data_IF_921483611662
#
_entry.id   IF_921483611662
#
_cell.length_a   1.000
_cell.length_b   1.000
_cell.length_c   1.000
_cell.angle_alpha   90.00
_cell.angle_beta   90.00
_cell.angle_gamma   90.00
#
_symmetry.space_group_name_H-M   'P 1'
#
loop_
_entity.id
_entity.type
_entity.pdbx_description
1 polymer ?
#
# COMPACT_ATOMS: atom_id res chain seq x y z
N UNK A 1 -5.08 -42.79 75.18
CA UNK A 1 -3.86 -42.99 74.62
C UNK A 1 -4.16 -42.41 72.60
N UNK A 2 -4.08 -41.10 72.84
CA UNK A 2 -4.70 -39.99 71.51
C UNK A 2 -3.14 -39.79 70.79
N UNK A 3 -3.00 -40.66 69.73
CA UNK A 3 -2.40 -40.27 68.30
C UNK A 3 -2.29 -38.94 67.63
N UNK A 4 -1.65 -37.87 67.74
CA UNK A 4 -1.50 -36.73 67.39
C UNK A 4 -1.14 -37.02 65.97
N UNK A 5 -1.50 -36.68 64.54
CA UNK A 5 -1.29 -36.92 63.57
C UNK A 5 -0.73 -35.34 63.41
N UNK A 6 0.46 -34.92 63.08
CA UNK A 6 1.13 -34.04 62.46
C UNK A 6 1.10 -34.04 60.97
N UNK A 7 0.26 -32.88 60.13
CA UNK A 7 0.10 -32.82 59.27
C UNK A 7 1.33 -31.55 58.68
N UNK A 8 2.15 -32.00 58.13
CA UNK A 8 3.53 -31.45 57.70
C UNK A 8 2.62 -30.83 56.45
N UNK A 9 2.37 -28.95 56.60
CA UNK A 9 2.16 -28.61 55.50
C UNK A 9 3.03 -28.23 54.64
N UNK A 10 3.60 -28.45 53.50
CA UNK A 10 4.43 -28.30 52.56
C UNK A 10 4.58 -26.81 51.69
N UNK A 11 4.65 -25.62 52.17
CA UNK A 11 4.36 -24.23 51.02
C UNK A 11 5.17 -24.35 50.16
N UNK A 12 4.67 -24.85 48.90
CA UNK A 12 5.62 -24.75 47.85
C UNK A 12 5.78 -23.41 47.61
N UNK A 13 6.51 -22.64 47.59
CA UNK A 13 6.52 -21.13 47.22
C UNK A 13 6.95 -21.08 45.69
N UNK A 14 6.27 -21.27 44.63
CA UNK A 14 6.57 -21.28 43.52
C UNK A 14 6.92 -19.96 42.65
N UNK A 15 8.01 -19.41 42.95
CA UNK A 15 8.76 -18.38 42.64
C UNK A 15 8.44 -18.51 40.86
N UNK A 16 7.64 -17.81 40.55
CA UNK A 16 6.93 -17.21 39.61
C UNK A 16 8.29 -16.37 39.01
N UNK A 17 9.49 -16.74 38.34
CA UNK A 17 9.91 -15.54 37.52
C UNK A 17 8.80 -15.11 36.09
N UNK A 18 8.13 -14.28 36.32
CA UNK A 18 7.28 -13.71 34.89
C UNK A 18 8.36 -12.82 34.56
N UNK A 19 9.32 -12.74 34.05
CA UNK A 19 9.66 -12.50 32.41
C UNK A 19 8.13 -11.89 31.56
N UNK A 20 8.31 -11.00 31.80
CA UNK A 20 7.47 -10.10 31.08
C UNK A 20 8.08 -10.66 29.42
N UNK A 21 7.44 -11.08 28.63
CA UNK A 21 7.88 -11.79 27.37
C UNK A 21 7.38 -10.51 26.80
N UNK A 22 8.39 -9.99 25.98
CA UNK A 22 8.40 -8.72 25.16
C UNK A 22 7.74 -8.71 23.69
N UNK A 23 6.38 -8.24 24.17
CA UNK A 23 5.74 -8.65 23.22
C UNK A 23 6.17 -8.34 22.16
N UNK A 24 6.01 -9.01 20.41
CA UNK A 24 6.42 -8.67 19.26
C UNK A 24 5.91 -7.83 18.69
N UNK A 25 6.81 -6.83 18.33
CA UNK A 25 5.82 -5.57 17.63
C UNK A 25 5.26 -5.91 16.30
N UNK A 26 4.19 -6.17 15.47
CA UNK A 26 3.82 -6.77 14.13
C UNK A 26 3.32 -5.41 13.56
N UNK A 27 4.26 -5.38 12.27
CA UNK A 27 3.85 -3.97 11.45
C UNK A 27 2.90 -4.85 9.95
N UNK A 28 2.03 -4.43 10.04
CA UNK A 28 1.25 -4.71 9.04
C UNK A 28 1.41 -3.79 7.71
N UNK A 29 1.73 -4.54 6.08
CA UNK A 29 1.41 -4.02 4.88
C UNK A 29 1.29 -4.45 3.91
N UNK A 30 0.50 -3.27 2.92
CA UNK A 30 -0.03 -4.34 2.03
C UNK A 30 1.38 -4.98 0.87
N UNK A 31 1.02 -6.38 0.31
CA UNK A 31 1.65 -7.36 -0.07
C UNK A 31 2.29 -6.59 -1.27
N UNK A 32 4.21 -6.70 -1.46
CA UNK A 32 5.23 -5.78 -2.23
C UNK A 32 4.65 -6.75 -3.14
N UNK A 33 5.43 -6.29 -4.40
CA UNK A 33 5.41 -6.71 -5.89
C UNK A 33 6.06 -7.82 -5.88
N UNK A 34 6.99 -8.02 -5.27
CA UNK A 34 8.81 -8.84 -5.37
C UNK A 34 9.21 -9.34 -4.01
N UNK A 35 9.43 -7.72 -3.06
CA UNK A 35 9.68 -7.61 -1.92
C UNK A 35 9.14 -8.73 -0.71
N UNK A 36 10.36 -9.65 0.23
CA UNK A 36 9.66 -10.64 0.69
C UNK A 36 9.64 -9.78 2.21
N UNK A 37 8.61 -10.23 2.75
CA UNK A 37 8.59 -9.88 4.74
C UNK A 37 9.90 -9.57 5.46
N UNK A 38 10.64 -10.28 4.90
CA UNK A 38 12.23 -10.24 5.91
C UNK A 38 13.01 -9.19 5.23
N UNK A 39 13.07 -8.86 3.93
CA UNK A 39 13.38 -7.48 3.16
C UNK A 39 12.84 -6.31 3.67
N UNK A 40 11.52 -6.61 3.38
CA UNK A 40 10.86 -4.98 4.44
C UNK A 40 11.06 -4.79 5.26
N UNK A 41 11.23 -5.94 6.39
CA UNK A 41 11.82 -5.51 7.81
C UNK A 41 12.90 -4.87 8.12
N UNK A 42 14.08 -4.91 7.33
CA UNK A 42 15.41 -3.87 7.00
C UNK A 42 14.98 -2.42 7.26
N UNK A 43 13.44 -2.43 6.50
CA UNK A 43 13.21 -0.53 6.23
C UNK A 43 11.81 -0.49 7.55
N UNK A 44 11.59 -1.37 8.48
CA UNK A 44 10.72 -0.90 9.72
C UNK A 44 11.30 -1.13 11.00
N UNK A 45 10.47 -0.55 11.81
CA UNK A 45 10.42 -0.20 13.10
C UNK A 45 10.22 -1.75 13.79
N UNK A 46 9.19 -2.48 13.46
CA UNK A 46 8.72 -3.52 13.87
C UNK A 46 9.79 -4.62 13.94
N UNK A 47 9.41 -5.83 15.00
CA UNK A 47 9.75 -6.72 15.10
C UNK A 47 9.87 -7.89 14.03
N UNK A 48 8.37 -7.85 13.45
CA UNK A 48 8.17 -8.51 12.16
C UNK A 48 7.20 -8.08 11.26
N UNK A 49 6.87 -8.40 10.41
CA UNK A 49 6.13 -8.11 8.85
C UNK A 49 4.89 -9.06 8.48
N UNK A 50 3.76 -8.00 8.90
CA UNK A 50 2.55 -9.20 8.20
C UNK A 50 2.02 -9.08 6.47
N UNK A 51 2.31 -9.40 5.77
CA UNK A 51 1.80 -9.13 4.59
C UNK A 51 0.11 -8.80 4.32
N UNK A 52 -0.73 -8.02 3.99
CA UNK A 52 -2.32 -8.55 3.46
C UNK A 52 -2.09 -8.36 2.19
N UNK A 53 -3.17 -8.49 1.42
CA UNK A 53 -3.03 -9.11 -0.05
C UNK A 53 -4.40 -7.83 -0.46
N UNK A 54 -5.20 -7.43 0.51
CA UNK A 54 -5.92 -6.19 0.70
C UNK A 54 -6.23 -4.97 1.67
N UNK A 55 -6.09 -3.85 1.50
CA UNK A 55 -6.92 -2.74 2.42
C UNK A 55 -7.13 -2.89 3.74
N UNK A 56 -8.59 -3.57 3.35
CA UNK A 56 -9.44 -3.62 4.18
C UNK A 56 -9.27 -5.06 5.59
N UNK A 57 -8.43 -6.09 5.07
CA UNK A 57 -7.73 -6.70 5.89
C UNK A 57 -6.66 -6.33 6.87
N UNK A 58 -5.78 -5.57 6.11
CA UNK A 58 -4.64 -5.00 6.85
C UNK A 58 -5.41 -4.16 7.78
N UNK A 59 -6.46 -2.79 7.80
CA UNK A 59 -7.10 -1.74 8.60
C UNK A 59 -7.50 -2.90 10.09
N UNK A 60 -8.01 -3.90 9.29
CA UNK A 60 -9.17 -4.88 10.30
C UNK A 60 -7.98 -5.52 11.50
N UNK A 61 -6.96 -5.73 10.40
CA UNK A 61 -5.90 -6.37 11.56
C UNK A 61 -5.47 -5.58 12.75
N UNK A 62 -5.35 -4.05 12.32
CA UNK A 62 -4.53 -2.83 13.17
C UNK A 62 -5.58 -2.47 14.20
N UNK A 63 -7.45 -2.66 13.30
CA UNK A 63 -8.29 -2.41 14.57
C UNK A 63 -8.59 -3.54 15.73
N UNK A 64 -7.72 -5.12 15.21
CA UNK A 64 -7.88 -5.83 16.18
C UNK A 64 -6.90 -5.79 17.00
N UNK A 65 -5.82 -5.10 16.91
CA UNK A 65 -4.44 -5.18 17.54
C UNK A 65 -3.62 -6.41 17.22
N UNK A 66 -3.74 -7.21 16.14
CA UNK A 66 -3.51 -8.03 15.65
C UNK A 66 -1.81 -7.51 14.85
N UNK A 67 -1.66 -6.20 14.47
CA UNK A 67 -0.94 -5.97 14.01
C UNK A 67 -0.41 -4.43 15.13
N UNK A 68 0.79 -3.77 15.02
CA UNK A 68 0.14 -2.43 16.49
C UNK A 68 0.68 -1.56 15.76
N UNK A 69 1.13 -1.24 14.11
CA UNK A 69 1.29 -0.14 13.49
C UNK A 69 1.01 -1.20 11.68
N UNK A 70 0.23 0.23 10.75
CA UNK A 70 0.17 -0.07 9.39
C UNK A 70 1.41 0.70 8.90
N UNK A 71 2.08 -0.12 7.94
CA UNK A 71 3.48 0.52 7.29
C UNK A 71 2.34 1.48 5.69
N UNK A 72 2.49 2.64 5.72
CA UNK A 72 1.92 2.83 4.36
C UNK A 72 2.44 4.34 3.94
N UNK A 73 1.71 4.59 2.62
CA UNK A 73 1.94 6.28 2.41
C UNK A 73 1.07 7.32 2.47
N UNK A 74 1.46 8.67 2.97
CA UNK A 74 1.13 9.56 3.76
C UNK A 74 -0.23 9.80 3.31
N UNK A 75 -0.02 9.66 1.90
CA UNK A 75 -2.04 9.98 1.23
C UNK A 75 -2.78 8.94 2.04
N UNK A 76 -2.89 7.60 2.09
CA UNK A 76 -3.19 6.64 2.70
C UNK A 76 -3.05 7.10 4.19
N UNK A 77 -2.40 7.35 4.77
CA UNK A 77 -2.55 7.81 6.32
C UNK A 77 -2.85 8.75 6.59
N UNK A 78 -3.07 9.68 5.98
CA UNK A 78 -4.22 10.79 6.21
C UNK A 78 -5.72 10.41 5.77
N UNK A 79 -6.31 9.61 4.50
CA UNK A 79 -7.43 8.95 4.64
C UNK A 79 -7.68 8.32 5.61
N UNK A 80 -7.13 7.44 6.23
CA UNK A 80 -7.05 6.61 7.30
C UNK A 80 -7.58 7.29 8.54
N UNK A 81 -6.72 8.36 8.81
CA UNK A 81 -6.92 9.38 9.75
C UNK A 81 -7.90 10.22 9.72
N UNK A 82 -8.71 10.74 8.87
CA UNK A 82 -9.53 11.82 8.29
C UNK A 82 -11.08 10.79 8.71
N UNK A 83 -10.77 9.32 8.51
CA UNK A 83 -12.02 8.72 8.59
C UNK A 83 -12.10 8.16 9.74
N UNK A 84 -11.18 7.86 10.52
CA UNK A 84 -11.28 7.24 12.08
C UNK A 84 -10.33 7.85 13.19
N UNK A 85 -11.30 8.16 13.82
CA UNK A 85 -10.36 9.22 14.85
C UNK A 85 -9.68 8.30 15.98
N UNK A 86 -9.97 6.84 15.57
CA UNK A 86 -9.86 5.70 16.98
C UNK A 86 -7.58 5.40 16.20
N UNK A 87 -7.86 5.96 15.03
CA UNK A 87 -6.10 6.17 13.84
C UNK A 87 -5.24 7.43 14.17
N UNK A 88 -4.15 7.18 14.74
CA UNK A 88 -2.96 8.25 14.56
C UNK A 88 -2.19 7.84 13.63
N UNK A 89 -1.48 9.05 12.81
CA UNK A 89 0.01 8.95 12.12
C UNK A 89 1.43 9.40 12.90
N UNK A 90 1.90 8.59 12.72
CA UNK A 90 3.31 7.97 13.80
C UNK A 90 4.12 8.70 12.52
N UNK A 91 5.36 9.54 12.67
CA UNK A 91 6.29 10.04 12.01
C UNK A 91 7.71 9.26 12.46
N UNK A 92 8.00 8.24 12.19
CA UNK A 92 8.81 7.33 12.56
C UNK A 92 10.60 7.68 11.83
N UNK A 93 11.00 8.21 12.41
CA UNK A 93 12.01 9.04 11.34
C UNK A 93 13.69 8.12 11.75
N UNK A 94 13.56 7.24 11.93
CA UNK A 94 14.57 6.24 11.82
C UNK A 94 15.20 5.91 10.37
N UNK A 95 14.51 5.99 9.43
CA UNK A 95 14.78 5.77 8.18
C UNK A 95 13.44 6.37 7.14
N UNK A 96 14.73 7.35 6.41
CA UNK A 96 13.83 8.29 5.22
C UNK A 96 13.25 7.21 4.22
N UNK A 97 12.00 6.84 3.95
CA UNK A 97 11.65 5.79 3.29
C UNK A 97 10.40 7.24 2.36
N UNK A 98 10.63 7.24 1.25
CA UNK A 98 10.31 8.31 -0.06
C UNK A 98 10.23 7.15 -1.19
N UNK A 99 8.45 6.55 -1.93
CA UNK A 99 8.46 6.31 -3.13
C UNK A 99 7.85 6.72 -4.29
N UNK A 100 7.91 6.60 -5.51
CA UNK A 100 7.73 6.98 -6.25
C UNK A 100 6.36 6.06 -6.85
N UNK A 101 5.54 6.55 -7.43
CA UNK A 101 4.28 5.83 -8.15
C UNK A 101 4.35 5.52 -9.41
N UNK A 102 4.66 4.45 -10.17
CA UNK A 102 4.76 4.36 -11.26
C UNK A 102 3.74 3.18 -11.87
N UNK A 103 3.89 3.09 -12.90
CA UNK A 103 2.98 2.14 -13.57
C UNK A 103 4.22 0.94 -14.16
N UNK A 104 3.85 -0.66 -14.06
CA UNK A 104 4.03 -1.77 -14.53
C UNK A 104 3.97 -2.36 -15.62
N UNK A 105 4.94 -2.48 -16.69
CA UNK A 105 4.65 -3.49 -17.56
C UNK A 105 5.30 -4.28 -17.82
N UNK A 106 5.40 -5.23 -18.71
CA UNK A 106 6.84 -6.44 -19.38
C UNK A 106 7.97 -5.51 -19.95
N UNK A 107 9.03 -6.09 -19.88
CA UNK A 107 10.21 -5.35 -19.95
C UNK A 107 9.75 -5.38 -21.93
N UNK A 108 9.61 -6.33 -22.61
CA UNK A 108 8.90 -6.63 -24.00
C UNK A 108 7.95 -5.41 -24.83
N UNK A 109 7.28 -4.60 -23.86
CA UNK A 109 5.83 -3.76 -24.18
C UNK A 109 6.66 -2.29 -24.09
N UNK A 110 8.18 -1.87 -24.66
CA UNK A 110 8.63 -0.68 -24.33
C UNK A 110 7.80 -0.12 -25.22
N UNK A 111 6.88 0.30 -26.26
CA UNK A 111 6.28 0.74 -26.86
C UNK A 111 5.53 1.49 -26.20
N UNK A 112 4.39 0.92 -25.42
CA UNK A 112 3.35 0.81 -24.37
C UNK A 112 3.80 1.63 -23.48
N UNK A 113 5.18 1.53 -22.83
CA UNK A 113 5.70 2.12 -21.64
C UNK A 113 6.17 3.87 -22.02
N UNK A 114 6.62 3.49 -23.28
CA UNK A 114 7.36 5.30 -23.50
C UNK A 114 5.63 5.58 -24.10
N UNK A 115 4.78 5.30 -24.40
CA UNK A 115 3.53 6.02 -24.63
C UNK A 115 2.86 6.46 -23.25
N UNK A 116 3.28 5.42 -22.06
CA UNK A 116 2.71 6.05 -20.73
C UNK A 116 3.72 7.38 -20.47
N UNK A 117 5.05 7.22 -19.93
CA UNK A 117 5.92 8.24 -19.88
C UNK A 117 5.40 9.51 -20.63
N UNK A 118 5.57 9.59 -22.42
CA UNK A 118 5.14 10.46 -22.83
C UNK A 118 3.60 11.33 -22.16
N UNK A 119 2.86 10.25 -22.12
CA UNK A 119 1.46 10.83 -21.18
C UNK A 119 1.88 11.68 -19.92
N UNK A 120 2.51 10.83 -18.95
CA UNK A 120 2.67 11.52 -17.62
C UNK A 120 3.70 12.82 -17.59
N UNK A 121 4.39 12.61 -18.50
CA UNK A 121 5.68 14.25 -18.74
C UNK A 121 4.58 15.19 -18.95
N UNK A 122 3.54 15.26 -20.19
CA UNK A 122 2.90 15.88 -20.43
C UNK A 122 1.99 16.52 -18.92
N UNK A 123 1.73 15.76 -18.38
CA UNK A 123 0.62 16.53 -17.23
C UNK A 123 1.58 16.66 -16.77
N UNK A 124 2.70 16.38 -16.13
CA UNK A 124 3.71 16.89 -15.46
C UNK A 124 3.98 18.79 -16.17
N UNK A 125 3.99 18.51 -17.09
CA UNK A 125 4.44 20.13 -17.95
C UNK A 125 2.93 20.91 -17.64
N UNK A 126 1.82 20.60 -18.28
CA UNK A 126 0.75 21.09 -18.07
C UNK A 126 -0.05 21.95 -17.08
N UNK A 127 0.75 20.96 -15.44
CA UNK A 127 -0.05 20.88 -14.43
C UNK A 127 -1.19 20.15 -13.85
N UNK A 128 -1.49 19.22 -15.27
CA UNK A 128 -2.80 18.34 -14.99
C UNK A 128 -2.54 17.63 -13.75
N UNK A 129 -1.21 16.87 -13.59
CA UNK A 129 -0.52 16.18 -12.26
C UNK A 129 -1.17 16.81 -11.05
N UNK A 130 -0.73 17.93 -10.93
CA UNK A 130 -0.86 19.12 -9.58
C UNK A 130 -2.43 18.64 -9.71
N UNK A 131 -3.21 19.46 -10.28
CA UNK A 131 -4.74 19.23 -10.32
C UNK A 131 -4.97 18.21 -9.62
N UNK A 132 -4.72 17.44 -10.09
CA UNK A 132 -5.54 15.88 -9.57
C UNK A 132 -5.09 15.26 -8.41
N UNK A 133 -3.45 15.67 -7.62
CA UNK A 133 -3.18 15.64 -6.69
C UNK A 133 -3.69 16.24 -5.56
N UNK A 134 -4.02 17.28 -5.75
CA UNK A 134 -4.58 18.92 -4.96
C UNK A 134 -6.17 18.31 -4.73
N UNK A 135 -6.73 18.10 -6.28
CA UNK A 135 -8.30 17.38 -6.05
C UNK A 135 -8.63 15.76 -5.36
N UNK A 136 -7.67 15.16 -5.24
CA UNK A 136 -7.83 13.27 -4.46
C UNK A 136 -6.79 13.23 -3.56
N UNK A 137 -6.17 14.08 -3.27
CA UNK A 137 -4.91 13.20 -2.14
C UNK A 137 -5.20 14.90 -1.21
N UNK A 138 -4.85 16.12 -1.49
CA UNK A 138 -4.45 16.85 -0.39
C UNK A 138 -5.97 17.32 0.38
N UNK A 139 -6.96 17.04 -0.09
CA UNK A 139 -8.17 17.29 0.19
C UNK A 139 -9.10 16.05 0.39
N UNK A 140 -8.37 14.72 1.31
CA UNK A 140 -9.33 13.24 1.38
C UNK A 140 -10.80 13.24 2.01
N UNK A 141 -11.47 12.81 0.79
CA UNK A 141 -13.17 12.80 1.07
C UNK A 141 -13.10 11.41 1.48
N UNK A 142 -14.37 11.47 2.66
CA UNK A 142 -14.96 9.59 2.95
C UNK A 142 -15.06 8.97 2.14
N UNK A 143 -15.69 9.59 0.71
CA UNK A 143 -15.54 8.30 -0.57
C UNK A 143 -14.75 9.36 -1.28
N UNK A 144 -14.00 8.88 -2.38
CA UNK A 144 -13.09 9.23 -2.78
C UNK A 144 -14.17 9.26 -4.30
N UNK A 145 -13.92 10.56 -5.07
CA UNK A 145 -14.68 10.90 -6.66
C UNK A 145 -14.80 9.94 -7.39
N UNK A 146 -16.12 9.41 -8.13
CA UNK A 146 -15.70 8.74 -9.43
C UNK A 146 -14.99 9.26 -9.99
N UNK A 147 -14.88 8.30 -10.75
CA UNK A 147 -14.02 8.24 -12.45
C UNK A 147 -14.57 7.90 -13.42
N UNK A 148 -14.73 8.86 -14.26
CA UNK A 148 -14.95 8.10 -15.84
C UNK A 148 -13.98 7.90 -16.32
N UNK A 149 -14.10 6.89 -17.43
CA UNK A 149 -12.81 6.46 -17.94
C UNK A 149 -13.70 6.32 -19.53
N UNK A 150 -13.39 7.88 -20.22
CA UNK A 150 -14.37 7.95 -21.27
C UNK A 150 -14.12 7.08 -22.90
N UNK A 151 -14.91 6.11 -23.55
CA UNK A 151 -14.57 5.66 -24.58
C UNK A 151 -14.24 6.04 -25.32
N UNK A 152 -13.42 5.37 -26.51
CA UNK A 152 -12.49 5.93 -27.63
C UNK A 152 -13.03 4.90 -28.81
N UNK A 153 -13.99 5.57 -29.17
CA UNK A 153 -14.15 4.60 -30.57
C UNK A 153 -13.38 4.07 -31.49
N UNK A 154 -13.09 2.95 -31.71
CA UNK A 154 -12.44 2.46 -33.00
C UNK A 154 -10.91 2.22 -32.10
N UNK A 155 -10.56 2.86 -31.05
CA UNK A 155 -9.43 2.38 -30.13
C UNK A 155 -8.79 1.12 -29.81
N UNK A 156 -8.14 0.61 -29.78
CA UNK A 156 -7.71 -0.08 -28.75
C UNK A 156 -7.42 -0.50 -27.96
N UNK A 157 -8.12 -1.67 -26.69
CA UNK A 157 -8.20 -1.49 -25.22
C UNK A 157 -6.98 -2.64 -24.84
N UNK A 158 -6.59 -1.39 -23.89
CA UNK A 158 -5.34 -2.49 -22.84
C UNK A 158 -6.41 -2.68 -21.40
N UNK A 159 -5.67 -4.07 -21.22
CA UNK A 159 -6.13 -4.40 -19.64
C UNK A 159 -5.18 -3.88 -18.77
N UNK A 160 -5.77 -3.00 -17.44
CA UNK A 160 -4.88 -2.52 -16.40
C UNK A 160 -5.31 -3.11 -14.97
N UNK A 161 -4.18 -3.83 -14.58
CA UNK A 161 -4.76 -4.72 -13.27
C UNK A 161 -4.47 -3.27 -12.09
N UNK A 162 -5.32 -3.40 -11.10
CA UNK A 162 -5.36 -2.29 -9.96
C UNK A 162 -5.72 -3.03 -8.70
N UNK A 163 -5.52 -2.31 -7.85
CA UNK A 163 -5.72 -3.00 -6.47
C UNK A 163 -7.73 -2.81 -6.33
N UNK A 164 -8.05 -1.54 -6.38
CA UNK A 164 -9.24 -1.14 -5.94
C UNK A 164 -9.84 -0.98 -4.56
N UNK A 165 -9.04 -0.98 -3.88
CA UNK A 165 -9.24 -0.91 -2.27
C UNK A 165 -8.64 -0.34 -1.36
N UNK A 166 -7.79 0.82 -2.27
CA UNK A 166 -6.60 1.33 -1.55
C UNK A 166 -7.26 2.95 -1.43
N UNK A 167 -7.85 3.60 -1.07
CA UNK A 167 -8.34 4.62 -1.08
C UNK A 167 -7.11 5.73 -0.56
N UNK A 168 -6.86 7.01 -0.55
CA UNK A 168 -7.50 7.89 -1.94
C UNK A 168 -6.69 7.27 -3.33
N UNK A 169 -6.32 6.49 -3.50
CA UNK A 169 -5.86 5.78 -4.65
C UNK A 169 -6.52 5.72 -5.63
N UNK A 170 -6.88 3.91 -5.20
CA UNK A 170 -7.66 3.25 -6.10
C UNK A 170 -8.70 2.63 -4.87
N UNK A 171 -9.62 2.74 -5.87
CA UNK A 171 -11.10 2.31 -5.18
C UNK A 171 -12.19 2.19 -5.97
N UNK A 172 -12.85 0.80 -5.89
CA UNK A 172 -13.98 0.24 -6.83
C UNK A 172 -14.87 0.33 -5.86
N UNK A 173 -16.51 0.75 -6.37
CA UNK A 173 -17.34 1.50 -5.53
C UNK A 173 -18.11 0.46 -5.63
N UNK A 174 -19.55 0.19 -4.22
CA UNK A 174 -19.74 -0.88 -4.03
C UNK A 174 -20.77 -1.06 -5.61
N UNK A 175 -21.12 -0.15 -6.90
CA UNK A 175 -21.73 -0.27 -7.47
C UNK A 175 -21.10 -0.10 -8.73
N UNK A 176 -19.71 -0.77 -8.52
CA UNK A 176 -18.68 -1.16 -9.54
C UNK A 176 -18.15 0.32 -10.28
N UNK A 177 -18.37 1.49 -9.64
CA UNK A 177 -17.93 2.24 -10.87
C UNK A 177 -16.19 2.22 -9.63
N UNK A 178 -15.09 3.14 -10.46
CA UNK A 178 -14.06 3.09 -10.66
C UNK A 178 -13.43 4.76 -9.64
N UNK A 179 -13.14 4.62 -9.11
CA UNK A 179 -12.72 6.38 -7.83
C UNK A 179 -11.57 6.38 -7.37
N UNK A 180 -11.20 7.52 -7.21
CA UNK A 180 -9.62 7.93 -6.59
C UNK A 180 -8.72 8.35 -7.69
N UNK A 181 -7.59 9.00 -6.95
CA UNK A 181 -6.44 9.56 -7.89
C UNK A 181 -5.98 8.71 -9.00
N UNK A 182 -5.89 7.42 -8.83
CA UNK A 182 -4.51 5.97 -9.79
C UNK A 182 -5.68 6.17 -10.92
N UNK A 183 -7.03 6.22 -10.84
CA UNK A 183 -8.43 6.40 -11.71
C UNK A 183 -8.23 7.13 -12.54
N UNK A 184 -8.18 8.67 -11.85
CA UNK A 184 -8.05 9.93 -12.35
C UNK A 184 -6.97 10.41 -13.46
N UNK A 185 -5.48 9.64 -12.93
CA UNK A 185 -4.26 9.55 -13.63
C UNK A 185 -4.88 9.12 -15.17
N UNK A 186 -4.80 7.61 -14.47
CA UNK A 186 -5.24 6.73 -15.59
C UNK A 186 -6.17 7.31 -16.59
N UNK A 187 -7.59 7.64 -16.81
CA UNK A 187 -8.41 8.06 -17.52
C UNK A 187 -7.96 9.76 -18.26
N UNK A 188 -6.88 10.06 -17.47
CA UNK A 188 -6.22 11.27 -18.22
C UNK A 188 -4.98 10.35 -19.35
N UNK A 189 -4.20 9.50 -18.81
CA UNK A 189 -3.34 8.46 -19.65
C UNK A 189 -3.94 8.23 -20.88
N UNK A 190 -5.16 7.47 -20.72
CA UNK A 190 -6.22 6.62 -21.73
C UNK A 190 -6.29 7.73 -23.41
N UNK A 191 -7.14 8.91 -22.21
CA UNK A 191 -6.99 9.95 -23.39
C UNK A 191 -5.64 10.73 -24.05
N UNK A 192 -4.70 10.71 -23.85
CA UNK A 192 -3.64 11.24 -24.16
C UNK A 192 -2.60 9.88 -25.40
N UNK A 193 -2.89 8.78 -24.85
CA UNK A 193 -2.68 7.54 -25.80
C UNK A 193 -3.41 6.65 -26.27
N UNK A 194 -4.58 7.76 -26.70
CA UNK A 194 -5.58 7.41 -27.44
C UNK A 194 -5.70 5.70 -27.28
N UNK A 195 -5.96 5.39 -26.25
CA UNK A 195 -6.59 3.86 -26.02
C UNK A 195 -7.41 3.70 -24.69
N UNK A 196 -8.58 2.40 -25.21
CA UNK A 196 -9.01 2.17 -24.29
C UNK A 196 -8.71 1.51 -23.34
N UNK A 197 -9.48 1.95 -21.58
CA UNK A 197 -8.67 0.97 -20.77
C UNK A 197 -9.91 -0.23 -19.84
N UNK A 198 -9.61 -1.04 -19.85
CA UNK A 198 -10.15 -2.08 -19.00
C UNK A 198 -9.32 -2.10 -17.79
N UNK A 199 -10.36 -1.92 -16.73
CA UNK A 199 -9.87 -2.41 -14.93
C UNK A 199 -10.30 -3.54 -14.86
N UNK A 200 -8.82 -4.14 -14.24
CA UNK A 200 -8.85 -5.58 -13.71
C UNK A 200 -8.64 -5.86 -12.28
N UNK A 201 -9.88 -5.92 -11.62
CA UNK A 201 -9.17 -5.63 -10.14
C UNK A 201 -8.48 -6.75 -9.77
N UNK A 202 -7.20 -6.94 -9.03
CA UNK A 202 -6.45 -8.12 -8.46
C UNK A 202 -5.84 -7.74 -7.17
N UNK A 203 -5.91 -9.16 -6.47
CA UNK A 203 -5.14 -8.63 -5.05
C UNK A 203 -3.63 -8.29 -5.55
N UNK A 204 -3.50 -7.94 -4.31
CA UNK A 204 -1.75 -7.41 -3.81
C UNK A 204 -0.86 -8.26 -4.65
N UNK A 205 -1.34 -9.41 -3.45
CA UNK A 205 -0.28 -10.72 -3.91
C UNK A 205 -0.20 -11.19 -5.78
N UNK A 206 -1.24 -10.65 -5.95
CA UNK A 206 -1.20 -11.39 -7.53
C UNK A 206 -1.21 -10.59 -8.52
N UNK A 207 -0.14 -9.11 -8.66
CA UNK A 207 0.18 -8.81 -9.59
C UNK A 207 0.73 -9.05 -10.13
N UNK A 208 2.08 -9.12 -9.46
CA UNK A 208 3.31 -9.62 -10.73
C UNK A 208 2.67 -10.73 -12.03
N UNK A 209 2.28 -12.21 -10.76
CA UNK A 209 1.88 -12.91 -12.16
C UNK A 209 0.71 -12.58 -12.95
N UNK A 210 -0.01 -11.75 -13.10
CA UNK A 210 -1.28 -11.26 -13.08
C UNK A 210 -0.37 -10.39 -14.86
N UNK A 211 0.52 -10.02 -14.47
CA UNK A 211 1.24 -9.42 -15.69
C UNK A 211 2.09 -9.72 -16.55
N UNK A 212 2.99 -10.80 -15.81
CA UNK A 212 3.73 -11.85 -16.49
C UNK A 212 3.02 -12.97 -16.82
N UNK A 213 1.53 -13.31 -16.39
CA UNK A 213 1.39 -14.09 -17.76
C UNK A 213 0.20 -13.94 -19.07
N UNK A 214 0.56 -12.05 -19.06
CA UNK A 214 -0.61 -11.43 -19.62
C UNK A 214 -1.79 -10.85 -19.52
N UNK A 215 -2.26 -11.58 -18.40
CA UNK A 215 -3.77 -11.79 -17.66
C UNK A 215 -3.84 -9.54 -18.05
N UNK A 216 -3.52 -9.15 -17.64
CA UNK A 216 -3.55 -7.40 -17.49
C UNK A 216 -2.00 -7.16 -18.46
N UNK A 217 -1.76 -5.83 -19.44
CA UNK A 217 -0.78 -4.93 -19.59
C UNK A 217 -0.12 -4.28 -18.95
N UNK A 218 -0.60 -4.18 -18.10
CA UNK A 218 -0.32 -2.81 -16.97
C UNK A 218 -0.66 -3.29 -15.62
N UNK A 219 0.34 -3.25 -14.61
CA UNK A 219 -0.15 -2.63 -13.53
C UNK A 219 -0.24 -1.22 -13.06
N UNK A 220 -1.15 -0.96 -12.64
CA UNK A 220 -1.13 0.41 -12.03
C UNK A 220 -1.05 0.81 -10.61
N UNK A 221 -0.44 1.50 -9.96
CA UNK A 221 0.56 1.39 -9.27
C UNK A 221 1.42 0.25 -8.88
N UNK A 222 3.01 0.78 -8.89
CA UNK A 222 3.91 -0.27 -8.43
C UNK A 222 5.23 1.18 -7.86
N UNK A 223 5.71 0.78 -6.85
CA UNK A 223 6.64 1.50 -5.69
C UNK A 223 7.97 0.91 -5.95
N UNK A 224 8.48 2.41 -6.42
CA UNK A 224 10.12 2.45 -6.90
C UNK A 224 10.39 3.41 -5.54
N UNK A 225 11.95 3.14 -4.68
CA UNK A 225 12.08 3.69 -4.22
C UNK A 225 12.81 4.81 -4.53
N UNK A 226 12.24 5.83 -4.32
CA UNK A 226 12.66 7.87 -4.95
C UNK A 226 14.21 7.87 -4.59
N UNK A 227 15.14 9.16 -5.15
CA UNK A 227 16.55 8.56 -5.32
C UNK A 227 16.88 9.28 -3.77
N UNK A 228 16.23 9.94 -3.04
CA UNK A 228 16.37 10.46 -1.41
C UNK A 228 15.70 9.44 -0.66
N UNK A 229 15.10 8.07 -0.94
CA UNK A 229 14.79 7.00 -0.36
C UNK A 229 16.08 6.00 0.32
N UNK A 230 16.08 5.70 1.33
CA UNK A 230 17.27 4.83 1.83
C UNK A 230 17.15 3.07 1.26
N UNK A 231 16.12 3.25 0.47
CA UNK A 231 15.50 1.68 0.42
C UNK A 231 16.47 1.34 -1.08
N UNK A 232 16.82 0.59 -1.95
CA UNK A 232 17.59 -0.17 -3.34
C UNK A 232 15.87 0.42 -4.14
N UNK A 233 16.30 0.95 -5.18
CA UNK A 233 15.85 1.42 -6.30
C UNK A 233 15.29 -0.10 -6.92
N UNK A 234 16.03 -1.27 -7.10
CA UNK A 234 15.25 -2.41 -6.96
C UNK A 234 14.48 -3.22 -6.36
N UNK A 235 14.37 -2.81 -5.04
CA UNK A 235 13.60 -3.35 -4.04
C UNK A 235 12.11 -3.79 -4.07
N UNK A 236 11.44 -3.82 -5.16
CA UNK A 236 10.40 -4.17 -5.50
C UNK A 236 9.94 -4.45 -7.08
N UNK A 237 10.58 -4.49 -7.94
CA UNK A 237 10.91 -4.56 -8.95
C UNK A 237 11.11 -5.96 -9.20
N UNK A 238 10.10 -6.95 -10.01
CA UNK A 238 10.30 -8.70 -10.32
C UNK A 238 11.16 -8.36 -11.86
N UNK A 239 12.25 -9.77 -12.51
CA UNK A 239 12.70 -9.81 -13.45
C UNK A 239 11.79 -9.23 -14.22
N UNK A 240 12.02 -9.11 -15.55
CA UNK A 240 11.08 -9.14 -16.76
C UNK A 240 9.93 -7.94 -16.53
N UNK A 241 10.08 -7.20 -15.44
CA UNK A 241 8.94 -5.88 -15.02
C UNK A 241 9.92 -4.71 -15.25
N UNK A 242 9.56 -3.81 -16.53
CA UNK A 242 10.22 -2.18 -16.67
C UNK A 242 9.06 -1.41 -15.72
N UNK A 243 9.27 -0.05 -15.43
CA UNK A 243 8.36 0.82 -14.48
C UNK A 243 8.78 1.58 -15.56
N UNK A 244 7.65 2.93 -15.74
CA UNK A 244 7.47 4.50 -15.83
C UNK A 244 8.09 5.03 -15.12
N UNK A 245 8.25 6.23 -15.68
CA UNK A 245 8.30 7.63 -15.06
C UNK A 245 7.20 7.68 -13.85
N UNK A 246 7.81 8.31 -12.90
CA UNK A 246 6.97 8.67 -11.81
C UNK A 246 5.89 9.48 -12.14
N UNK A 247 4.16 9.17 -11.59
CA UNK A 247 3.26 10.25 -11.66
C UNK A 247 3.36 10.57 -10.65
N UNK A 248 3.35 9.95 -9.46
CA UNK A 248 3.27 10.79 -7.91
C UNK A 248 4.64 10.20 -6.98
N UNK A 249 5.04 10.95 -5.99
CA UNK A 249 6.17 10.52 -5.65
C UNK A 249 5.60 10.39 -3.55
N UNK A 250 5.20 10.01 -2.74
CA UNK A 250 4.88 9.81 -1.16
C UNK A 250 6.00 9.50 -0.13
N UNK A 251 5.92 10.10 1.15
CA UNK A 251 6.53 9.61 2.17
C UNK A 251 5.76 8.36 2.28
N UNK A 252 6.37 7.13 2.94
CA UNK A 252 6.14 6.09 3.90
C UNK A 252 6.05 6.88 5.43
N UNK A 253 4.74 6.31 5.80
CA UNK A 253 4.00 6.72 7.13
C UNK A 253 3.97 5.44 7.71
N UNK A 254 3.64 5.87 9.41
CA UNK A 254 2.83 4.69 10.30
C UNK A 254 1.57 4.98 10.96
N UNK A 255 0.46 4.09 10.89
CA UNK A 255 -0.75 4.24 11.40
C UNK A 255 -0.78 3.78 12.84
N UNK A 256 -1.48 3.78 13.55
CA UNK A 256 -0.95 3.16 14.54
C UNK A 256 -2.35 3.49 15.43
N UNK A 257 -2.87 2.56 16.58
CA UNK A 257 -4.38 3.23 16.90
C UNK A 257 -3.99 4.33 18.52
N UNK A 258 -4.76 5.43 18.51
CA UNK A 258 -4.41 6.27 19.57
C UNK A 258 -4.04 5.78 21.12
N UNK A 259 -4.19 4.67 21.76
CA UNK A 259 -4.08 3.80 22.65
C UNK A 259 -2.55 3.11 22.56
N UNK A 260 -2.14 3.00 21.44
CA UNK A 260 -0.90 2.26 20.92
C UNK A 260 0.31 3.01 20.94
N UNK A 261 0.02 4.55 20.76
CA UNK A 261 0.67 5.76 19.84
C UNK A 261 1.93 5.72 20.88
N UNK A 262 2.22 5.30 22.30
CA UNK A 262 3.02 5.54 23.05
C UNK A 262 4.24 4.13 22.94
N UNK A 263 3.35 3.26 22.60
CA UNK A 263 4.27 2.00 22.68
C UNK A 263 5.06 1.92 21.35
N UNK A 264 5.06 2.51 20.27
CA UNK A 264 5.63 2.23 18.90
C UNK A 264 7.36 3.37 19.02
#
# INVERSE_FOLDING_TARGET
MKKILLLLLMILTVSGCGGEEKKETRIGMITQLNATPEQAKKFTVGDAIDFYDNFNSMQMALASEKVQAIQTHGSVARYMTANNSDFVIKELQTVKLVDDFCCAMREDDADLRKSFDTAIDAMKTDGTLNTLIDEYINHPLEIPPSVEISKIDGANTIKVGITGDLPPLDLILADGTPAGFNTAVLAEISKRIGKNIELVQIDSGARAAALTSGQVDVIFWVLVPADNSERPKDFDTPAGVAVTEAYYQDKVNYVTLVELAGAL
#
